data_IF_851617146115
#
_entry.id   IF_851617146115
#
_cell.length_a   1.000
_cell.length_b   1.000
_cell.length_c   1.000
_cell.angle_alpha   90.00
_cell.angle_beta   90.00
_cell.angle_gamma   90.00
#
_symmetry.space_group_name_H-M   'P 1'
#
loop_
_entity.id
_entity.type
_entity.pdbx_description
1 polymer ?
#
# COMPACT_ATOMS: atom_id res chain seq x y z
N UNK A 1 -82.06 -19.69 34.19
CA UNK A 1 -81.17 -18.54 34.76
C UNK A 1 -80.21 -18.05 33.67
N UNK A 2 -80.22 -16.75 33.68
CA UNK A 2 -79.28 -15.88 32.53
C UNK A 2 -78.61 -15.44 33.52
N UNK A 3 -77.10 -14.27 32.90
CA UNK A 3 -76.09 -14.20 33.38
C UNK A 3 -75.78 -12.82 34.08
N UNK A 4 -74.62 -12.87 33.85
CA UNK A 4 -73.58 -12.28 33.31
C UNK A 4 -72.29 -11.73 34.07
N UNK A 5 -71.25 -11.56 33.06
CA UNK A 5 -69.76 -10.58 32.53
C UNK A 5 -68.77 -10.98 33.60
N UNK A 6 -67.52 -11.18 32.90
CA UNK A 6 -67.38 -9.52 31.79
C UNK A 6 -65.81 -9.94 31.23
N UNK A 7 -65.14 -9.53 30.45
CA UNK A 7 -64.46 -8.95 29.62
C UNK A 7 -62.70 -8.31 30.23
N UNK A 8 -61.62 -9.63 29.93
CA UNK A 8 -60.52 -8.21 29.14
C UNK A 8 -60.01 -8.63 27.93
N UNK A 9 -60.29 -8.25 26.91
CA UNK A 9 -58.90 -8.30 25.91
C UNK A 9 -57.41 -7.94 26.49
N UNK A 10 -56.69 -8.81 25.73
CA UNK A 10 -55.70 -7.84 26.05
C UNK A 10 -54.61 -8.16 24.80
N UNK A 11 -55.31 -7.62 23.50
CA UNK A 11 -54.32 -6.95 22.27
C UNK A 11 -53.13 -6.70 22.55
N UNK A 12 -51.97 -7.02 22.20
CA UNK A 12 -51.05 -6.37 21.77
C UNK A 12 -49.07 -7.52 21.89
N UNK A 13 -48.84 -7.32 21.11
CA UNK A 13 -47.21 -7.72 20.69
C UNK A 13 -47.18 -7.97 19.38
N UNK A 14 -47.38 -7.15 18.31
CA UNK A 14 -46.95 -6.47 17.02
C UNK A 14 -46.46 -5.35 16.43
N UNK A 15 -45.90 -4.58 17.44
CA UNK A 15 -45.40 -3.37 17.23
C UNK A 15 -43.58 -3.61 16.86
N UNK A 16 -43.02 -4.30 17.71
CA UNK A 16 -41.80 -4.47 17.69
C UNK A 16 -40.59 -4.65 16.56
N UNK A 17 -41.24 -4.96 15.38
CA UNK A 17 -39.86 -5.40 14.67
C UNK A 17 -40.44 -4.62 13.43
N UNK A 18 -41.09 -3.96 13.08
CA UNK A 18 -41.09 -2.90 11.87
C UNK A 18 -39.88 -1.82 11.91
N UNK A 19 -39.94 -1.31 13.55
CA UNK A 19 -38.97 -0.19 13.81
C UNK A 19 -37.42 -0.10 13.46
N UNK A 20 -37.08 -1.70 13.74
CA UNK A 20 -35.59 -2.33 13.60
C UNK A 20 -35.58 -2.56 12.01
N UNK A 21 -35.87 -2.82 11.16
CA UNK A 21 -36.31 -3.08 10.08
C UNK A 21 -35.71 -1.86 8.67
N UNK A 22 -36.30 -0.81 8.95
CA UNK A 22 -36.40 0.78 8.86
C UNK A 22 -35.07 1.78 8.99
N UNK A 23 -34.77 1.36 10.15
CA UNK A 23 -33.28 1.40 10.63
C UNK A 23 -32.27 0.90 10.10
N UNK A 24 -32.51 -0.42 9.60
CA UNK A 24 -30.82 -1.05 9.39
C UNK A 24 -30.80 -0.58 7.82
N UNK A 25 -32.06 -0.43 7.09
CA UNK A 25 -32.15 -0.71 5.63
C UNK A 25 -31.66 1.32 4.94
N UNK A 26 -32.42 2.33 6.14
CA UNK A 26 -31.89 3.37 6.12
C UNK A 26 -30.67 3.99 6.31
N UNK A 27 -29.60 3.52 7.61
CA UNK A 27 -28.24 3.01 7.34
C UNK A 27 -27.55 2.56 6.24
N UNK A 28 -28.13 1.08 5.74
CA UNK A 28 -27.93 0.65 4.64
C UNK A 28 -27.74 1.40 3.53
N UNK A 29 -28.76 1.81 3.23
CA UNK A 29 -28.76 3.26 2.11
C UNK A 29 -27.82 4.31 2.19
N UNK A 30 -28.35 4.40 3.08
CA UNK A 30 -27.37 5.96 3.92
C UNK A 30 -25.28 5.67 3.52
N UNK A 31 -24.94 4.40 3.50
CA UNK A 31 -23.62 3.88 3.34
C UNK A 31 -23.90 3.44 2.10
N UNK A 32 -23.95 2.91 1.42
CA UNK A 32 -25.08 2.22 0.35
C UNK A 32 -24.00 3.92 -0.70
N UNK A 33 -25.01 4.53 -0.79
CA UNK A 33 -25.05 6.15 -1.41
C UNK A 33 -24.03 7.06 -0.93
N UNK A 34 -23.28 7.09 0.31
CA UNK A 34 -21.72 7.38 0.17
C UNK A 34 -20.59 6.51 -0.68
N UNK A 35 -20.57 5.14 -0.48
CA UNK A 35 -20.31 4.08 -1.06
C UNK A 35 -19.75 4.69 -2.74
N UNK A 36 -21.25 4.46 -3.28
CA UNK A 36 -21.69 4.60 -4.73
C UNK A 36 -22.18 6.16 -5.40
N UNK A 37 -22.39 7.60 -4.43
CA UNK A 37 -21.76 8.37 -5.06
C UNK A 37 -20.08 9.28 -4.93
N UNK A 38 -19.50 8.63 -4.03
CA UNK A 38 -18.07 8.61 -4.63
C UNK A 38 -17.73 7.55 -5.90
N UNK A 39 -19.27 7.22 -6.53
CA UNK A 39 -18.15 6.04 -7.92
C UNK A 39 -19.05 6.38 -9.36
N UNK A 40 -20.45 7.19 -9.04
CA UNK A 40 -20.88 7.94 -10.06
C UNK A 40 -21.55 9.28 -10.08
N UNK A 41 -20.68 10.02 -10.88
CA UNK A 41 -20.90 11.64 -11.31
C UNK A 41 -20.09 11.89 -12.14
N UNK A 42 -19.67 12.04 -13.37
CA UNK A 42 -20.22 12.66 -14.18
C UNK A 42 -19.84 11.88 -15.65
N UNK A 43 -21.24 11.46 -16.21
CA UNK A 43 -20.77 10.75 -17.76
C UNK A 43 -21.01 12.15 -18.36
N UNK A 44 -20.23 12.53 -19.21
CA UNK A 44 -20.10 13.44 -20.23
C UNK A 44 -19.02 12.56 -21.61
N UNK A 45 -19.89 11.89 -22.47
CA UNK A 45 -19.16 11.49 -23.59
C UNK A 45 -18.93 12.30 -24.77
N UNK A 46 -17.86 12.72 -25.57
CA UNK A 46 -16.78 12.19 -25.49
C UNK A 46 -15.30 12.89 -25.94
N UNK A 47 -14.37 12.83 -25.95
CA UNK A 47 -13.62 12.70 -27.24
C UNK A 47 -12.77 11.52 -27.60
N UNK A 48 -13.51 11.25 -29.31
CA UNK A 48 -12.15 9.88 -29.47
C UNK A 48 -10.76 10.84 -29.40
N UNK A 49 -10.09 9.32 -29.37
CA UNK A 49 -8.45 9.67 -29.24
C UNK A 49 -7.84 9.32 -27.86
N UNK A 50 -6.99 8.22 -28.21
CA UNK A 50 -5.88 7.58 -27.60
C UNK A 50 -5.78 7.26 -26.08
N UNK A 51 -5.81 5.46 -27.10
CA UNK A 51 -4.91 4.18 -26.69
C UNK A 51 -5.83 4.02 -24.80
N UNK A 52 -5.70 2.63 -25.11
CA UNK A 52 -5.70 1.54 -24.27
C UNK A 52 -4.41 1.42 -23.24
N UNK A 53 -4.84 2.25 -21.88
CA UNK A 53 -4.54 2.36 -20.69
C UNK A 53 -4.59 1.25 -19.65
N UNK A 54 -3.99 -0.09 -19.96
CA UNK A 54 -4.33 -0.91 -19.01
C UNK A 54 -4.82 -0.60 -17.55
N UNK A 55 -5.67 -0.89 -17.07
CA UNK A 55 -5.85 -0.86 -15.74
C UNK A 55 -5.18 -1.50 -15.15
N UNK A 56 -3.92 -0.25 -14.83
CA UNK A 56 -3.03 -1.00 -13.89
C UNK A 56 -3.69 -0.94 -12.31
N UNK A 57 -3.82 -1.83 -11.96
CA UNK A 57 -4.42 -1.60 -10.64
C UNK A 57 -3.48 -0.95 -9.45
N UNK A 58 -4.05 -0.12 -8.74
CA UNK A 58 -3.51 0.64 -8.29
C UNK A 58 -2.13 0.37 -6.54
N UNK A 59 -1.26 0.68 -7.54
CA UNK A 59 0.00 0.27 -7.16
C UNK A 59 0.07 0.75 -5.75
N UNK A 60 0.71 -0.28 -4.62
CA UNK A 60 0.79 0.40 -3.12
C UNK A 60 2.45 1.08 -3.19
N UNK A 61 2.29 2.19 -2.69
CA UNK A 61 3.59 3.18 -2.20
C UNK A 61 4.33 2.70 -2.00
N UNK A 62 5.64 2.27 -2.43
CA UNK A 62 6.47 1.49 -2.15
C UNK A 62 8.42 2.74 -1.61
N UNK A 63 8.80 2.14 -0.59
CA UNK A 63 10.15 2.34 -0.73
C UNK A 63 11.15 1.20 -0.53
N UNK A 64 12.56 1.02 -1.31
CA UNK A 64 13.32 0.41 -1.94
C UNK A 64 14.28 0.49 -1.34
N UNK A 65 14.85 0.01 -0.26
CA UNK A 65 15.97 -0.16 -0.16
C UNK A 65 17.21 -0.75 -1.33
N UNK A 66 18.26 -0.19 -2.32
CA UNK A 66 18.92 -0.38 -3.06
C UNK A 66 20.13 -1.06 -2.68
N UNK A 67 20.29 -2.47 -2.52
CA UNK A 67 21.22 -3.19 -1.92
C UNK A 67 21.64 -4.24 -3.32
N UNK A 68 23.23 -4.50 -2.85
CA UNK A 68 23.36 -5.34 -3.77
C UNK A 68 22.80 -6.40 -4.57
N UNK A 69 21.66 -6.94 -4.03
CA UNK A 69 20.91 -7.85 -4.12
C UNK A 69 19.96 -7.24 -5.12
N UNK A 70 19.71 -6.40 -4.72
CA UNK A 70 18.69 -5.45 -5.12
C UNK A 70 18.70 -5.12 -6.92
N UNK A 71 19.69 -4.59 -6.39
CA UNK A 71 19.93 -4.04 -7.79
C UNK A 71 20.40 -5.31 -8.89
N UNK A 72 20.72 -5.75 -8.49
CA UNK A 72 20.84 -7.34 -9.35
C UNK A 72 20.06 -7.92 -10.10
N UNK A 73 18.11 -7.31 -9.58
CA UNK A 73 17.41 -8.05 -9.93
C UNK A 73 16.82 -8.17 -11.32
N UNK A 74 16.84 -8.71 -11.87
CA UNK A 74 16.01 -8.30 -13.67
C UNK A 74 14.75 -7.65 -13.95
N UNK A 75 15.06 -6.85 -13.27
CA UNK A 75 13.80 -5.99 -13.33
C UNK A 75 13.57 -4.86 -13.96
N UNK A 76 12.36 -4.55 -15.30
CA UNK A 76 12.42 -3.50 -16.07
C UNK A 76 11.44 -2.04 -15.31
N UNK A 77 12.88 -1.72 -14.38
CA UNK A 77 12.61 -0.34 -13.11
C UNK A 77 11.90 1.18 -14.48
N UNK A 78 12.09 1.29 -16.44
CA UNK A 78 11.14 1.99 -16.46
C UNK A 78 9.79 1.91 -16.48
N UNK A 79 8.83 0.94 -15.72
CA UNK A 79 7.70 0.55 -16.09
C UNK A 79 7.12 0.84 -14.74
N UNK A 80 7.87 1.01 -13.56
CA UNK A 80 7.74 1.69 -12.27
C UNK A 80 8.21 2.83 -11.48
N UNK A 81 9.20 3.27 -12.57
CA UNK A 81 9.53 4.77 -12.76
C UNK A 81 9.07 6.10 -12.36
N UNK A 82 7.32 5.81 -13.13
CA UNK A 82 5.90 6.75 -13.00
C UNK A 82 5.23 6.36 -11.82
N UNK A 83 5.46 5.15 -10.92
CA UNK A 83 4.25 4.44 -9.75
C UNK A 83 4.95 5.56 -8.67
N UNK A 84 4.66 5.56 -7.61
CA UNK A 84 4.81 6.13 -6.02
C UNK A 84 6.00 5.37 -5.35
N UNK A 85 7.40 5.49 -5.65
CA UNK A 85 8.43 4.21 -5.42
C UNK A 85 9.46 5.21 -5.34
N UNK A 86 10.18 5.33 -4.35
CA UNK A 86 10.85 5.88 -4.02
C UNK A 86 12.04 4.68 -3.59
N UNK A 87 13.55 4.54 -4.20
CA UNK A 87 14.72 4.21 -3.93
C UNK A 87 15.96 4.50 -2.84
N UNK A 88 16.42 4.03 -2.14
CA UNK A 88 17.11 4.59 -1.01
C UNK A 88 18.53 3.97 -1.26
N UNK A 89 19.31 4.35 -1.31
CA UNK A 89 20.72 3.89 -1.86
C UNK A 89 21.67 4.07 -1.08
N UNK A 90 22.29 3.14 0.11
CA UNK A 90 23.08 2.55 0.98
C UNK A 90 24.23 2.50 0.62
N UNK A 91 25.37 3.97 0.34
CA UNK A 91 26.37 4.64 -0.45
C UNK A 91 27.20 3.83 0.53
N UNK A 92 27.44 3.27 1.65
CA UNK A 92 28.09 2.65 2.98
C UNK A 92 27.72 1.26 2.21
N UNK A 93 27.21 0.62 1.83
CA UNK A 93 27.28 -0.78 1.93
C UNK A 93 27.03 -1.17 0.09
N UNK A 94 27.28 0.04 -0.52
CA UNK A 94 26.68 -0.26 -2.29
C UNK A 94 28.35 0.63 -2.56
N UNK A 95 29.11 -0.21 -3.61
CA UNK A 95 30.72 0.73 -3.42
C UNK A 95 30.56 1.88 -3.98
N UNK A 96 30.04 2.51 -3.69
CA UNK A 96 29.63 4.21 -4.39
C UNK A 96 28.91 4.34 -5.42
N UNK A 97 28.38 3.66 -6.40
CA UNK A 97 27.45 3.76 -6.87
C UNK A 97 26.26 2.52 -7.53
N UNK A 98 25.20 3.11 -7.37
CA UNK A 98 24.09 2.40 -8.09
C UNK A 98 24.52 2.21 -9.39
N UNK A 99 23.77 0.47 -9.83
CA UNK A 99 23.88 0.20 -11.53
C UNK A 99 23.06 1.51 -12.32
N UNK A 100 24.23 1.48 -13.67
CA UNK A 100 23.63 2.96 -14.01
C UNK A 100 22.57 2.93 -15.01
N UNK A 101 21.88 1.16 -15.21
CA UNK A 101 21.49 0.93 -15.87
C UNK A 101 19.24 1.26 -15.51
N UNK A 102 19.95 1.50 -13.75
CA UNK A 102 18.55 1.65 -13.05
C UNK A 102 18.27 3.34 -13.32
N UNK A 103 19.31 4.54 -12.65
CA UNK A 103 19.78 5.43 -12.79
C UNK A 103 19.25 5.99 -14.31
N UNK A 104 18.89 5.67 -15.51
CA UNK A 104 19.02 5.84 -16.66
C UNK A 104 17.60 5.81 -16.99
N UNK A 105 17.00 4.38 -16.67
CA UNK A 105 15.46 4.40 -16.35
C UNK A 105 14.59 5.52 -15.71
N UNK A 106 14.98 5.79 -14.65
CA UNK A 106 14.57 7.37 -13.77
C UNK A 106 14.54 8.54 -14.60
N UNK A 107 15.92 8.61 -14.93
CA UNK A 107 16.34 9.81 -15.62
C UNK A 107 15.42 9.94 -17.12
N UNK A 108 15.65 8.89 -17.82
CA UNK A 108 14.74 8.85 -19.24
C UNK A 108 13.14 9.55 -18.80
N UNK A 109 12.71 9.43 -17.68
CA UNK A 109 11.02 9.60 -17.18
C UNK A 109 11.13 10.67 -16.40
N UNK A 110 12.01 11.29 -16.37
CA UNK A 110 12.20 12.66 -15.38
C UNK A 110 11.78 12.61 -14.02
N UNK A 111 12.13 11.44 -13.58
CA UNK A 111 11.92 10.79 -12.48
C UNK A 111 13.10 10.59 -11.01
N UNK A 112 13.94 11.19 -11.88
CA UNK A 112 15.47 11.39 -11.03
C UNK A 112 15.51 11.28 -9.49
N UNK A 113 14.85 12.25 -9.36
CA UNK A 113 14.45 12.59 -7.93
C UNK A 113 13.72 11.48 -6.62
N UNK A 114 13.50 10.40 -7.08
CA UNK A 114 13.33 9.51 -6.79
C UNK A 114 14.32 8.47 -6.04
N UNK A 115 15.30 8.79 -6.79
CA UNK A 115 16.28 8.03 -5.98
C UNK A 115 17.24 9.14 -4.94
N UNK A 116 17.44 8.60 -3.72
CA UNK A 116 17.93 9.38 -2.96
C UNK A 116 19.01 8.30 -2.37
N UNK A 117 20.43 8.65 -2.33
CA UNK A 117 21.87 8.49 -2.01
C UNK A 117 22.00 8.58 -0.37
N UNK A 118 21.54 7.57 0.17
CA UNK A 118 21.82 7.42 1.84
C UNK A 118 23.63 7.06 2.53
N UNK A 119 24.09 7.94 2.90
CA UNK A 119 25.49 8.03 3.44
C UNK A 119 25.70 6.82 4.59
N UNK A 120 24.26 6.76 5.14
CA UNK A 120 24.75 6.29 6.60
C UNK A 120 22.76 5.24 6.72
N UNK A 121 23.47 4.49 7.36
CA UNK A 121 22.15 3.55 8.01
C UNK A 121 21.07 4.49 8.01
N UNK A 122 21.29 5.31 9.32
CA UNK A 122 20.60 5.87 10.39
C UNK A 122 19.92 7.19 9.49
N UNK A 123 20.86 7.37 8.62
CA UNK A 123 19.93 8.84 7.82
C UNK A 123 18.80 7.68 6.48
N UNK A 124 19.51 6.67 5.91
CA UNK A 124 18.41 5.52 5.39
C UNK A 124 16.97 5.66 6.05
N UNK A 125 17.21 5.04 7.23
CA UNK A 125 15.83 4.82 8.33
C UNK A 125 15.01 6.29 8.58
N UNK A 126 16.02 7.12 8.53
CA UNK A 126 15.11 8.90 8.92
C UNK A 126 14.30 9.12 7.80
N UNK A 127 14.86 8.55 6.39
CA UNK A 127 14.32 8.66 5.16
C UNK A 127 13.16 8.07 5.21
N UNK A 128 13.45 6.85 5.32
CA UNK A 128 11.79 5.57 5.49
C UNK A 128 10.97 6.06 6.09
N UNK A 129 11.41 6.51 7.65
CA UNK A 129 10.27 7.10 8.36
C UNK A 129 9.62 8.43 7.99
N UNK A 130 10.39 9.08 7.26
CA UNK A 130 9.62 10.21 7.02
C UNK A 130 8.77 10.18 5.72
N UNK A 131 9.35 9.60 4.75
CA UNK A 131 8.89 9.49 3.27
C UNK A 131 7.09 8.62 3.73
N UNK A 132 7.05 7.33 4.98
CA UNK A 132 5.83 6.97 5.20
C UNK A 132 5.25 6.14 4.24
N UNK A 133 5.84 5.44 3.19
CA UNK A 133 5.34 4.77 1.80
C UNK A 133 4.57 3.40 2.68
N UNK A 134 3.64 2.99 1.85
CA UNK A 134 3.04 1.33 2.21
C UNK A 134 4.24 0.57 2.66
N UNK A 135 4.76 0.59 1.82
CA UNK A 135 5.42 -0.84 1.49
C UNK A 135 6.90 -0.48 2.08
N UNK A 136 7.94 -1.33 3.17
CA UNK A 136 9.68 -1.11 2.63
C UNK A 136 9.97 -2.46 1.85
N UNK A 137 10.93 -2.32 1.04
CA UNK A 137 11.25 -3.70 0.72
C UNK A 137 12.92 -3.83 0.49
N UNK A 138 13.31 -4.70 1.32
CA UNK A 138 15.23 -4.66 1.63
C UNK A 138 14.74 -5.91 1.42
N UNK A 139 16.79 -6.41 1.23
CA UNK A 139 17.08 -7.99 1.36
C UNK A 139 18.39 -7.65 2.78
N UNK A 140 18.21 -8.05 4.33
CA UNK A 140 18.93 -7.63 5.24
C UNK A 140 20.27 -8.29 5.12
N UNK A 141 20.10 -9.76 4.43
CA UNK A 141 22.05 -10.43 4.36
C UNK A 141 22.58 -9.69 3.57
N UNK A 142 22.52 -8.24 2.61
CA UNK A 142 23.00 -7.73 2.22
C UNK A 142 23.90 -6.96 3.29
N UNK A 143 23.34 -6.51 4.67
CA UNK A 143 23.93 -5.49 5.56
C UNK A 143 24.63 -6.39 6.78
N UNK A 144 24.14 -7.59 6.83
CA UNK A 144 24.84 -8.48 7.83
C UNK A 144 26.03 -9.38 7.24
N UNK A 145 27.10 -8.86 7.46
CA UNK A 145 28.53 -9.10 7.63
C UNK A 145 28.56 -10.70 8.33
N UNK A 146 28.70 -11.74 7.88
CA UNK A 146 29.40 -13.13 8.92
C UNK A 146 29.39 -12.95 9.92
N UNK A 147 28.49 -13.61 10.46
CA UNK A 147 28.58 -14.30 12.11
C UNK A 147 28.35 -13.56 13.26
N UNK A 148 28.20 -11.97 13.12
CA UNK A 148 28.09 -11.44 14.23
C UNK A 148 27.24 -11.41 14.55
N UNK A 149 26.10 -11.77 15.85
CA UNK A 149 24.85 -10.90 16.19
C UNK A 149 23.88 -10.00 16.08
N UNK A 150 22.89 -10.45 15.52
CA UNK A 150 21.51 -10.28 16.01
C UNK A 150 21.44 -8.42 16.06
N UNK A 151 22.21 -7.87 15.16
CA UNK A 151 21.28 -6.22 15.25
C UNK A 151 20.46 -6.34 13.87
N UNK A 152 19.06 -6.09 14.79
CA UNK A 152 18.10 -6.41 13.42
C UNK A 152 18.27 -5.23 12.77
N UNK A 153 18.73 -5.50 11.58
CA UNK A 153 19.01 -4.04 10.12
C UNK A 153 17.91 -3.50 10.41
N UNK A 154 16.77 -3.46 10.44
CA UNK A 154 15.48 -2.99 11.02
C UNK A 154 15.38 -2.09 11.87
N UNK A 155 15.32 -0.64 12.51
CA UNK A 155 15.19 -0.55 13.67
C UNK A 155 13.40 -0.53 14.04
N UNK A 156 13.21 -1.34 15.29
CA UNK A 156 11.79 -2.15 16.16
C UNK A 156 10.97 -0.75 15.89
N UNK A 157 11.64 0.85 15.53
CA UNK A 157 10.03 1.55 15.41
C UNK A 157 9.62 1.72 13.36
N UNK A 158 10.23 0.87 12.70
CA UNK A 158 9.43 1.19 11.35
C UNK A 158 8.49 0.67 11.10
N UNK A 159 7.73 -0.50 11.73
CA UNK A 159 6.37 -0.81 12.06
C UNK A 159 5.27 0.25 12.30
N UNK A 160 5.83 1.18 12.97
CA UNK A 160 4.93 2.36 12.73
C UNK A 160 4.93 3.43 11.87
N UNK A 161 5.61 3.56 11.06
CA UNK A 161 5.57 4.38 10.06
C UNK A 161 5.33 3.62 8.57
N UNK A 162 5.64 2.06 8.64
CA UNK A 162 5.42 1.70 7.41
C UNK A 162 4.70 0.30 7.58
N UNK A 163 3.33 0.49 6.88
CA UNK A 163 2.56 -0.82 6.79
C UNK A 163 2.81 -2.34 6.89
N UNK A 164 3.88 -2.15 5.51
CA UNK A 164 4.47 -3.86 5.23
C UNK A 164 5.89 -3.65 5.13
N UNK A 165 6.62 -4.62 5.39
CA UNK A 165 8.04 -4.72 5.73
C UNK A 165 8.23 -6.37 5.21
N UNK A 166 9.03 -5.94 4.02
CA UNK A 166 8.94 -7.11 3.19
C UNK A 166 10.66 -7.37 3.21
N UNK A 167 11.62 -8.30 3.95
CA UNK A 167 12.62 -8.48 4.00
C UNK A 167 13.22 -10.27 4.00
N UNK A 168 13.39 -10.14 2.60
CA UNK A 168 13.20 -11.36 2.09
C UNK A 168 14.67 -11.53 1.44
N UNK A 169 15.38 -13.00 1.33
CA UNK A 169 16.60 -13.68 0.60
C UNK A 169 16.13 -14.07 -0.99
N UNK A 170 14.46 -14.48 -1.10
CA UNK A 170 14.02 -15.50 -1.84
C UNK A 170 13.70 -13.93 -3.37
N UNK A 171 14.60 -14.03 -4.74
CA UNK A 171 14.55 -12.87 -5.69
C UNK A 171 13.41 -12.97 -6.29
N UNK A 172 12.38 -14.28 -6.16
CA UNK A 172 11.00 -14.75 -6.67
C UNK A 172 9.93 -13.57 -5.96
N UNK A 173 10.34 -13.28 -4.46
CA UNK A 173 9.58 -12.82 -3.14
C UNK A 173 9.51 -10.87 -3.65
N UNK A 174 10.65 -11.27 -3.92
CA UNK A 174 10.79 -9.66 -4.13
C UNK A 174 11.18 -9.19 -5.46
N UNK A 175 10.62 -9.79 -6.08
CA UNK A 175 10.53 -9.52 -7.47
C UNK A 175 8.48 -9.41 -7.26
N UNK A 176 7.84 -10.37 -6.97
CA UNK A 176 6.40 -10.49 -7.07
C UNK A 176 6.10 -9.15 -6.35
N UNK A 177 6.62 -8.74 -5.43
CA UNK A 177 6.40 -7.50 -4.13
C UNK A 177 6.58 -6.20 -4.59
N UNK A 178 7.87 -6.02 -5.87
CA UNK A 178 8.03 -5.04 -6.52
C UNK A 178 7.01 -4.87 -7.51
N UNK A 179 6.84 -6.00 -8.68
CA UNK A 179 6.01 -6.42 -9.58
C UNK A 179 4.56 -5.61 -9.42
N UNK A 180 4.16 -6.05 -8.39
CA UNK A 180 2.47 -5.99 -7.55
C UNK A 180 2.35 -4.99 -6.45
#
# INVERSE_FOLDING_TARGET
>A
MPPPSRSRINKTRTLGIVGTAIAVLVTSYYIYQKVTSAKEDNGARPPEGDSVKENKKARKSKCIIMSKSIQGLPIKWEEYAADEVVLLVPTSHTDGSMKQAIEDAFRKTKNEHKIIYCDSMDGLWSCVKRLGKFQCILNSRDFTSSGGSDAAVVPEDIGRFVKFVVDSDIEDVLIDTLCN
#
